data_IF_662251742590
#
_entry.id   IF_662251742590
#
_cell.length_a   1.000
_cell.length_b   1.000
_cell.length_c   1.000
_cell.angle_alpha   90.00
_cell.angle_beta   90.00
_cell.angle_gamma   90.00
#
_symmetry.space_group_name_H-M   'P 1'
#
loop_
_entity.id
_entity.type
_entity.pdbx_description
1 polymer ?
#
# COMPACT_ATOMS: atom_id res chain seq x y z
N UNK A 1 -4.75 -2.48 4.86
CA UNK A 1 -4.65 -2.09 6.40
C UNK A 1 -4.18 -3.47 7.25
N UNK A 2 -4.06 -4.92 7.01
CA UNK A 2 -3.52 -5.75 7.59
C UNK A 2 -2.01 -6.03 7.26
N UNK A 3 -1.75 -5.79 5.62
CA UNK A 3 -0.04 -6.06 5.68
C UNK A 3 0.95 -5.24 5.82
N UNK A 4 0.46 -3.95 6.45
CA UNK A 4 1.35 -2.82 7.47
C UNK A 4 1.82 -3.13 9.18
N UNK A 5 0.80 -4.25 9.63
CA UNK A 5 1.28 -4.29 11.07
C UNK A 5 0.42 -3.45 11.67
N UNK A 6 -0.55 -2.51 10.98
CA UNK A 6 -1.62 -1.49 12.15
C UNK A 6 -2.78 -2.47 12.12
N UNK A 7 -3.03 -3.72 12.27
CA UNK A 7 -3.91 -4.47 12.91
C UNK A 7 -3.39 -5.53 13.07
N UNK A 8 -3.61 -6.13 14.48
CA UNK A 8 -3.43 -7.84 14.56
C UNK A 8 -4.07 -8.75 13.97
N UNK A 9 -3.59 -9.55 13.20
CA UNK A 9 -4.28 -10.52 13.04
C UNK A 9 -5.71 -11.75 13.78
N UNK A 10 -6.34 -12.06 13.62
CA UNK A 10 -7.46 -12.25 14.87
C UNK A 10 -6.90 -13.46 15.72
N UNK A 11 -5.75 -13.88 15.81
CA UNK A 11 -4.86 -14.64 16.49
C UNK A 11 -4.09 -13.74 17.52
N UNK A 12 -3.94 -12.37 17.54
CA UNK A 12 -2.93 -11.50 18.19
C UNK A 12 -1.53 -11.45 17.67
N UNK A 13 -1.23 -11.87 16.71
CA UNK A 13 -0.14 -11.54 15.87
C UNK A 13 0.21 -10.68 15.13
N UNK A 14 0.88 -9.48 15.55
CA UNK A 14 1.97 -8.76 14.43
C UNK A 14 2.99 -9.02 14.04
N UNK A 15 2.90 -9.82 13.29
CA UNK A 15 3.88 -10.45 12.69
C UNK A 15 5.55 -9.53 11.96
N UNK A 16 6.37 -9.83 11.80
CA UNK A 16 6.95 -8.58 11.18
C UNK A 16 6.73 -8.28 9.72
N UNK A 17 6.44 -6.67 9.46
CA UNK A 17 6.07 -6.25 8.41
C UNK A 17 6.80 -7.20 7.39
N UNK A 18 5.87 -7.31 6.40
CA UNK A 18 6.74 -8.22 4.76
C UNK A 18 6.78 -7.29 4.16
N UNK A 19 7.93 -6.50 4.04
CA UNK A 19 8.27 -5.33 2.98
C UNK A 19 8.06 -5.65 1.29
N UNK A 20 8.98 -7.00 1.47
CA UNK A 20 8.74 -7.35 0.02
C UNK A 20 7.27 -7.22 -0.90
N UNK A 21 6.65 -8.13 0.53
CA UNK A 21 5.09 -7.94 -0.44
C UNK A 21 4.25 -7.09 -0.56
N UNK A 22 4.64 -6.25 0.64
CA UNK A 22 4.51 -4.75 0.53
C UNK A 22 4.28 -3.62 -0.89
N UNK A 23 5.99 -3.95 -0.86
CA UNK A 23 6.83 -3.50 -1.89
C UNK A 23 5.53 -3.67 -3.32
N UNK A 24 5.56 -5.55 -3.29
CA UNK A 24 4.71 -5.87 -4.72
C UNK A 24 3.73 -5.01 -4.56
N UNK A 25 2.78 -5.46 -3.87
CA UNK A 25 0.94 -4.87 -3.82
C UNK A 25 1.11 -3.18 -4.16
N UNK A 26 2.21 -2.59 -3.71
CA UNK A 26 2.07 -1.03 -4.33
C UNK A 26 2.38 -0.92 -5.36
N UNK A 27 3.58 -2.08 -6.45
CA UNK A 27 3.93 -1.89 -7.48
C UNK A 27 2.78 -2.06 -8.45
N UNK A 28 1.46 -3.19 -8.49
CA UNK A 28 0.91 -4.21 -8.61
C UNK A 28 -0.76 -2.53 -8.76
N UNK A 29 -0.80 -2.01 -7.61
CA UNK A 29 -1.54 -0.97 -7.36
C UNK A 29 -0.81 -0.04 -8.67
N UNK A 30 -0.28 0.09 -9.07
CA UNK A 30 0.44 1.04 -9.75
C UNK A 30 0.41 1.31 -11.17
N UNK A 31 1.00 0.16 -11.19
CA UNK A 31 -0.13 -0.74 -12.74
C UNK A 31 -1.37 -1.21 -12.88
N UNK A 32 -1.98 -1.05 -11.96
CA UNK A 32 -3.61 -0.63 -12.20
C UNK A 32 -3.84 0.67 -12.30
N UNK A 33 -3.49 1.76 -11.70
CA UNK A 33 -3.57 2.85 -11.68
C UNK A 33 -3.21 3.40 -13.21
N UNK A 34 -1.82 3.47 -13.81
CA UNK A 34 -1.44 3.06 -15.23
C UNK A 34 -2.01 2.62 -16.43
N UNK A 35 -2.56 1.09 -15.66
CA UNK A 35 -3.73 0.94 -16.84
C UNK A 35 -5.24 1.17 -17.08
N UNK A 36 -5.95 1.54 -16.04
CA UNK A 36 -7.44 2.30 -15.54
C UNK A 36 -7.34 3.99 -16.12
N UNK A 37 -5.70 4.23 -16.50
CA UNK A 37 -5.82 5.90 -16.99
C UNK A 37 -6.62 6.31 -18.13
N UNK A 38 -7.41 7.44 -17.86
CA UNK A 38 -8.58 7.60 -18.98
C UNK A 38 -9.97 7.14 -18.77
N UNK A 39 -9.63 5.84 -17.87
CA UNK A 39 -11.05 5.15 -17.48
C UNK A 39 -11.67 5.73 -16.13
N UNK A 40 -10.88 6.20 -15.29
CA UNK A 40 -11.29 6.80 -13.77
C UNK A 40 -11.55 7.76 -14.14
N UNK A 41 -13.33 8.09 -12.90
CA UNK A 41 -13.42 9.09 -12.61
C UNK A 41 -12.66 10.02 -11.68
N UNK A 42 -12.30 11.67 -12.00
CA UNK A 42 -11.45 12.13 -11.30
C UNK A 42 -11.28 12.12 -10.11
N UNK A 43 -12.36 11.65 -9.13
CA UNK A 43 -12.63 11.29 -7.60
C UNK A 43 -11.74 10.25 -7.05
N UNK A 44 -11.35 9.16 -8.46
CA UNK A 44 -11.14 7.36 -8.53
C UNK A 44 -9.97 7.95 -8.50
N UNK A 45 -8.99 8.75 -9.23
CA UNK A 45 -7.35 8.71 -9.69
C UNK A 45 -7.07 9.65 -8.64
N UNK A 46 -8.04 10.43 -7.87
CA UNK A 46 -7.04 11.14 -6.99
C UNK A 46 -7.20 9.77 -5.00
N UNK A 47 -8.25 9.20 -5.15
CA UNK A 47 -8.07 8.34 -4.24
C UNK A 47 -6.89 7.28 -3.77
N UNK A 48 -6.62 6.81 -5.32
CA UNK A 48 -5.97 5.77 -6.14
C UNK A 48 -4.51 6.28 -5.75
N UNK A 49 -4.15 7.83 -6.19
CA UNK A 49 -2.78 8.41 -5.96
C UNK A 49 -2.56 8.69 -4.32
N UNK A 50 -3.59 8.61 -3.70
CA UNK A 50 -3.61 9.01 -2.07
C UNK A 50 -3.37 7.70 -1.58
N UNK A 51 -3.52 6.63 -1.70
CA UNK A 51 -3.96 5.44 -1.54
C UNK A 51 -1.98 4.72 -1.45
N UNK A 52 -1.76 5.11 -2.80
CA UNK A 52 -0.28 4.58 -3.58
C UNK A 52 0.47 4.99 -2.35
N UNK A 53 0.75 6.81 -2.51
CA UNK A 53 1.18 7.74 -2.17
C UNK A 53 1.19 7.21 -0.10
N UNK A 54 0.39 6.92 0.57
CA UNK A 54 0.42 7.27 1.84
C UNK A 54 0.78 5.43 1.97
N UNK A 55 0.64 4.46 1.34
CA UNK A 55 1.58 2.92 1.34
C UNK A 55 3.08 3.50 1.31
N UNK A 56 3.15 3.78 0.22
CA UNK A 56 5.00 3.65 -0.26
C UNK A 56 5.58 4.91 1.67
N UNK A 57 4.82 6.03 1.67
CA UNK A 57 5.47 6.50 2.83
C UNK A 57 5.27 5.44 4.07
N UNK A 58 4.40 4.57 4.91
CA UNK A 58 4.95 3.50 5.62
C UNK A 58 5.41 2.67 5.32
N UNK A 59 5.85 2.55 3.70
CA UNK A 59 6.72 1.61 2.90
C UNK A 59 8.55 2.09 4.11
N UNK A 60 8.30 3.51 3.63
CA UNK A 60 9.72 3.90 3.90
C UNK A 60 9.84 4.21 5.00
N UNK A 61 9.19 4.32 6.08
CA UNK A 61 9.27 4.84 7.15
C UNK A 61 9.62 3.58 8.17
N UNK A 62 9.08 1.98 7.91
CA UNK A 62 9.24 0.89 7.66
C UNK A 62 10.90 0.82 7.77
N UNK A 63 11.00 0.45 6.17
CA UNK A 63 12.70 0.58 5.82
C UNK A 63 13.53 1.43 6.68
N UNK A 64 13.12 2.79 7.26
CA UNK A 64 14.29 3.59 7.40
C UNK A 64 14.50 3.16 9.25
N UNK A 65 13.52 2.60 9.87
CA UNK A 65 13.80 2.36 11.09
C UNK A 65 14.12 1.07 11.88
N UNK A 66 15.28 0.33 10.81
CA UNK A 66 15.94 -0.55 11.13
C UNK A 66 17.66 -0.35 10.61
#
# INVERSE_FOLDING_TARGET
MVHLGEAPDPAGHSGPPNIPMAAQTIELLGLLQQKTLGNLVGEEERLLEQVIYDLRSRLAEVKTNR
#
